data_IF_705662399981
#
_entry.id   IF_705662399981
#
_cell.length_a   1.000
_cell.length_b   1.000
_cell.length_c   1.000
_cell.angle_alpha   90.00
_cell.angle_beta   90.00
_cell.angle_gamma   90.00
#
_symmetry.space_group_name_H-M   'P 1'
#
loop_
_entity.id
_entity.type
_entity.pdbx_description
1 polymer ?
#
# COMPACT_ATOMS: atom_id res chain seq x y z
N UNK A 1 42.54 18.50 9.72
CA UNK A 1 41.33 19.38 9.65
C UNK A 1 41.61 20.15 8.33
N UNK A 2 40.87 20.23 7.52
CA UNK A 2 39.67 19.58 6.58
C UNK A 2 39.41 19.17 5.88
N UNK A 3 38.63 17.95 5.58
CA UNK A 3 38.27 17.10 4.84
C UNK A 3 37.74 17.52 3.76
N UNK A 4 38.96 17.64 2.45
CA UNK A 4 38.56 17.47 0.89
C UNK A 4 39.28 17.17 -0.13
N UNK A 5 38.82 16.08 -0.61
CA UNK A 5 39.50 15.76 -1.71
C UNK A 5 38.50 14.55 -2.44
N UNK A 6 37.51 15.25 -3.42
CA UNK A 6 37.61 14.27 -4.86
C UNK A 6 37.86 14.92 -5.93
N UNK A 7 38.45 13.50 -6.45
CA UNK A 7 38.33 13.32 -7.89
C UNK A 7 39.32 14.04 -8.43
N UNK A 8 40.27 13.62 -8.71
CA UNK A 8 41.29 13.33 -10.18
C UNK A 8 42.20 12.83 -10.02
N UNK A 9 42.02 11.14 -10.14
CA UNK A 9 43.04 10.27 -10.16
C UNK A 9 42.98 9.12 -10.73
N UNK A 10 42.17 8.99 -12.31
CA UNK A 10 41.62 7.90 -13.06
C UNK A 10 42.71 7.20 -13.64
N UNK A 11 43.75 6.76 -13.01
CA UNK A 11 44.65 4.87 -13.78
C UNK A 11 45.74 4.56 -12.90
N UNK A 12 45.15 3.27 -12.93
CA UNK A 12 46.24 2.06 -12.52
C UNK A 12 46.52 2.26 -11.17
N UNK A 13 45.64 1.34 -10.62
CA UNK A 13 45.57 0.51 -9.11
C UNK A 13 43.99 -0.66 -8.96
N UNK A 14 45.06 -1.54 -9.63
CA UNK A 14 44.05 -3.17 -9.33
C UNK A 14 43.80 -3.59 -8.11
N UNK A 15 42.86 -3.82 -7.70
CA UNK A 15 41.86 -4.91 -6.69
C UNK A 15 40.34 -4.27 -5.63
N UNK A 16 40.13 -3.30 -6.90
CA UNK A 16 38.60 -3.41 -5.45
C UNK A 16 37.53 -2.58 -6.29
N UNK A 17 36.62 -4.18 -6.61
CA UNK A 17 35.11 -4.13 -7.29
C UNK A 17 34.27 -4.47 -6.18
N UNK A 18 33.87 -3.71 -5.46
CA UNK A 18 32.76 -3.73 -4.67
C UNK A 18 32.48 -2.71 -3.93
N UNK A 19 32.33 -1.38 -5.06
CA UNK A 19 31.43 -0.66 -4.61
C UNK A 19 30.20 -0.48 -4.93
N UNK A 20 29.31 -0.73 -4.20
CA UNK A 20 28.72 0.62 -3.04
C UNK A 20 28.38 1.09 -4.28
N UNK A 21 27.07 1.25 -4.82
CA UNK A 21 26.41 2.31 -5.40
C UNK A 21 26.03 3.46 -4.62
N UNK A 22 26.00 4.70 -5.25
CA UNK A 22 26.03 5.83 -4.40
C UNK A 22 24.62 6.02 -4.25
N UNK A 23 24.03 5.78 -3.20
CA UNK A 23 23.29 5.80 -2.23
C UNK A 23 21.99 6.92 -2.72
N UNK A 24 22.01 7.52 -3.57
CA UNK A 24 20.73 8.22 -3.85
C UNK A 24 19.99 8.29 -5.76
N UNK A 25 20.96 7.89 -6.37
CA UNK A 25 20.50 7.07 -8.15
C UNK A 25 19.77 5.99 -8.10
N UNK A 26 19.96 5.36 -6.49
CA UNK A 26 19.09 4.16 -6.52
C UNK A 26 17.72 4.54 -5.84
N UNK A 27 17.47 5.95 -5.60
CA UNK A 27 16.06 6.07 -4.98
C UNK A 27 15.15 6.41 -5.61
N UNK A 28 15.13 6.69 -7.00
CA UNK A 28 14.47 7.29 -8.18
C UNK A 28 13.86 6.16 -9.00
N UNK A 29 14.63 5.28 -9.02
CA UNK A 29 14.57 3.66 -9.43
C UNK A 29 14.05 3.07 -9.12
N UNK A 30 14.14 2.84 -7.56
CA UNK A 30 13.67 2.04 -6.50
C UNK A 30 11.89 2.40 -6.34
N UNK A 31 11.50 3.63 -6.75
CA UNK A 31 10.42 4.21 -6.42
C UNK A 31 9.08 3.16 -7.57
N UNK A 32 9.65 2.38 -8.45
CA UNK A 32 9.25 1.68 -8.70
C UNK A 32 8.87 0.14 -8.62
N UNK A 33 9.62 -0.04 -7.93
CA UNK A 33 9.65 -1.78 -7.26
C UNK A 33 7.90 -1.69 -7.35
N UNK A 34 6.81 -2.00 -8.04
CA UNK A 34 5.52 -2.34 -7.62
C UNK A 34 6.22 -3.77 -7.36
N UNK A 35 6.10 -4.10 -6.17
CA UNK A 35 6.24 -5.32 -5.49
C UNK A 35 4.44 -5.35 -5.52
N UNK A 36 3.89 -6.10 -5.93
CA UNK A 36 2.87 -6.58 -6.14
C UNK A 36 2.35 -6.95 -4.61
N UNK A 37 1.91 -5.55 -4.39
CA UNK A 37 1.04 -5.59 -2.80
C UNK A 37 -0.13 -5.97 -3.28
N UNK A 38 -0.50 -7.39 -3.17
CA UNK A 38 -1.95 -7.87 -3.05
C UNK A 38 -2.77 -6.91 -2.23
N UNK A 39 -3.78 -7.05 -2.85
CA UNK A 39 -4.88 -6.06 -1.87
C UNK A 39 -6.06 -6.95 -2.06
N UNK A 40 -6.90 -7.37 -0.50
CA UNK A 40 -7.74 -7.41 -0.79
C UNK A 40 -9.21 -6.38 -0.75
N UNK A 41 -9.75 -6.59 -2.05
CA UNK A 41 -10.98 -5.59 -2.27
C UNK A 41 -12.68 -6.34 -2.22
N UNK A 42 -13.50 -5.36 -2.18
CA UNK A 42 -14.69 -5.90 -1.96
C UNK A 42 -15.09 -6.87 -3.62
N UNK A 43 -15.92 -7.79 -3.57
CA UNK A 43 -16.20 -8.38 -4.80
C UNK A 43 -17.72 -7.76 -5.02
N UNK A 44 -18.23 -7.21 -6.05
CA UNK A 44 -19.24 -6.96 -6.60
C UNK A 44 -20.73 -8.11 -5.99
N UNK A 45 -20.49 -9.09 -6.56
CA UNK A 45 -21.63 -9.67 -5.63
C UNK A 45 -21.73 -10.11 -3.90
N UNK A 46 -20.81 -9.43 -3.51
CA UNK A 46 -21.03 -9.55 -1.77
C UNK A 46 -22.29 -9.01 -1.22
N UNK A 47 -22.97 -9.47 -0.30
CA UNK A 47 -24.43 -9.29 0.05
C UNK A 47 -23.97 -8.17 0.99
N UNK A 48 -24.80 -6.57 0.62
CA UNK A 48 -24.60 -5.44 1.49
C UNK A 48 -24.12 -5.63 2.97
N UNK A 49 -25.50 -6.93 3.53
CA UNK A 49 -25.68 -7.54 5.09
C UNK A 49 -24.12 -7.81 5.64
N UNK A 50 -23.93 -8.20 5.00
CA UNK A 50 -22.64 -8.97 5.22
C UNK A 50 -21.57 -8.18 5.22
N UNK A 51 -21.22 -7.57 4.38
CA UNK A 51 -20.72 -5.88 4.55
C UNK A 51 -20.59 -5.04 5.35
N UNK A 52 -21.62 -4.88 6.05
CA UNK A 52 -22.07 -3.57 6.55
C UNK A 52 -21.79 -4.73 8.17
N UNK A 53 -22.16 -5.93 8.42
CA UNK A 53 -21.59 -6.66 9.74
C UNK A 53 -20.31 -6.62 9.91
N UNK A 54 -19.54 -6.97 8.81
CA UNK A 54 -17.82 -6.76 8.73
C UNK A 54 -17.50 -5.70 9.04
N UNK A 55 -17.68 -4.61 8.31
CA UNK A 55 -17.02 -3.21 8.66
C UNK A 55 -17.43 -2.45 10.26
N UNK A 56 -18.37 -3.03 10.68
CA UNK A 56 -19.01 -2.87 12.25
C UNK A 56 -18.28 -3.72 13.13
N UNK A 57 -17.93 -5.10 13.10
CA UNK A 57 -17.38 -5.75 13.64
C UNK A 57 -15.84 -5.62 13.49
N UNK A 58 -15.35 -4.86 12.60
CA UNK A 58 -13.49 -4.78 12.42
C UNK A 58 -13.09 -3.45 12.58
N UNK A 59 -14.01 -2.20 12.59
CA UNK A 59 -13.85 -0.89 13.41
C UNK A 59 -14.16 -1.17 14.99
N UNK A 60 -14.76 -2.26 15.50
CA UNK A 60 -14.79 -2.33 16.90
C UNK A 60 -13.57 -3.10 17.63
N UNK A 61 -12.81 -4.17 16.82
CA UNK A 61 -12.01 -4.70 17.05
C UNK A 61 -10.71 -4.50 17.64
N UNK A 62 -10.06 -4.02 16.58
CA UNK A 62 -8.62 -3.40 16.22
C UNK A 62 -8.29 -2.83 15.53
N UNK A 63 -9.30 -2.20 14.10
CA UNK A 63 -8.76 -1.89 12.78
C UNK A 63 -9.08 -0.39 13.41
N UNK A 64 -7.97 0.45 12.85
CA UNK A 64 -8.66 1.93 12.43
C UNK A 64 -9.40 2.21 11.69
N UNK A 65 -10.63 3.01 11.52
CA UNK A 65 -11.79 3.09 10.74
C UNK A 65 -11.54 4.86 10.84
N UNK A 66 -10.92 5.37 11.38
CA UNK A 66 -10.92 6.86 11.01
C UNK A 66 -10.79 7.03 9.42
N UNK A 67 -10.29 6.84 8.65
CA UNK A 67 -9.98 7.30 7.72
C UNK A 67 -10.91 7.09 6.23
N UNK A 68 -11.86 5.75 7.14
CA UNK A 68 -13.54 6.02 6.15
C UNK A 68 -14.78 6.92 6.92
N UNK A 69 -14.31 7.39 8.02
CA UNK A 69 -15.43 8.33 8.94
C UNK A 69 -15.59 9.31 8.08
N UNK A 70 -16.64 10.36 8.38
CA UNK A 70 -16.82 11.37 7.68
C UNK A 70 -15.21 12.26 8.34
N UNK A 71 -14.88 13.23 7.12
CA UNK A 71 -13.79 13.70 7.27
C UNK A 71 -12.43 12.98 7.07
N UNK A 72 -12.86 12.03 6.86
CA UNK A 72 -11.42 10.64 6.36
C UNK A 72 -11.24 11.02 5.03
N UNK A 73 -9.79 10.53 5.08
CA UNK A 73 -8.83 10.50 3.76
C UNK A 73 -9.62 9.53 2.37
N UNK A 74 -10.13 8.82 2.86
CA UNK A 74 -10.76 7.45 2.27
C UNK A 74 -12.18 7.45 2.80
N UNK A 75 -12.75 8.66 2.57
CA UNK A 75 -14.02 8.39 2.66
C UNK A 75 -14.84 8.68 1.87
N UNK A 76 -14.62 9.28 0.56
CA UNK A 76 -15.28 9.27 -0.87
C UNK A 76 -14.78 8.28 -1.84
N UNK A 77 -15.36 7.62 -2.38
CA UNK A 77 -17.26 7.65 -2.33
C UNK A 77 -17.63 7.17 -1.34
N UNK A 78 -18.94 7.98 -0.77
CA UNK A 78 -19.22 7.42 0.90
C UNK A 78 -20.53 6.20 0.24
N UNK A 79 -19.69 5.11 0.11
CA UNK A 79 -20.45 3.97 -0.21
C UNK A 79 -20.26 3.06 0.69
N UNK A 80 -21.08 1.89 1.07
CA UNK A 80 -20.96 0.83 1.37
C UNK A 80 -19.45 0.01 1.25
N UNK A 81 -19.51 0.03 -0.11
CA UNK A 81 -18.56 -1.03 -0.62
C UNK A 81 -16.82 -0.54 -0.44
N UNK A 82 -16.82 0.78 -0.88
CA UNK A 82 -15.92 1.82 -1.01
C UNK A 82 -15.09 1.35 0.80
N UNK A 83 -16.10 1.81 1.84
CA UNK A 83 -15.18 1.95 2.87
C UNK A 83 -15.27 0.45 3.41
N UNK A 84 -15.91 -0.65 3.20
CA UNK A 84 -15.58 -2.25 3.05
C UNK A 84 -14.56 -2.82 2.74
N UNK A 85 -14.45 -1.97 1.55
CA UNK A 85 -12.96 -2.20 0.83
C UNK A 85 -11.58 -2.37 1.70
N UNK A 86 -11.42 -0.52 1.65
CA UNK A 86 -10.74 -0.49 2.65
C UNK A 86 -10.68 -1.34 4.05
N UNK A 87 -11.83 -1.28 5.18
CA UNK A 87 -11.49 -2.24 5.62
C UNK A 87 -10.81 -3.54 5.57
N UNK A 88 -11.70 -4.08 4.48
CA UNK A 88 -11.03 -5.67 4.14
C UNK A 88 -9.74 -5.90 3.98
N UNK A 89 -9.24 -4.51 3.27
CA UNK A 89 -7.83 -4.37 2.91
C UNK A 89 -7.05 -4.05 4.30
N UNK A 90 -7.60 -3.88 5.60
CA UNK A 90 -6.62 -3.26 6.70
C UNK A 90 -6.49 -4.70 7.42
N UNK A 91 -7.87 -5.52 7.26
CA UNK A 91 -7.81 -6.67 7.77
C UNK A 91 -7.14 -7.63 7.08
N UNK A 92 -7.04 -7.54 5.71
CA UNK A 92 -5.49 -8.60 5.16
C UNK A 92 -4.20 -8.08 5.56
N UNK A 93 -4.36 -6.66 5.54
CA UNK A 93 -2.69 -6.41 6.20
C UNK A 93 -2.28 -7.05 7.37
N UNK A 94 -3.70 -6.67 8.05
CA UNK A 94 -3.28 -7.37 9.33
C UNK A 94 -3.18 -8.71 9.96
N UNK A 95 -3.95 -9.50 9.55
CA UNK A 95 -4.21 -11.12 9.64
C UNK A 95 -3.46 -12.12 8.29
N UNK A 96 -3.32 -11.40 7.38
CA UNK A 96 -3.15 -12.36 6.04
C UNK A 96 -4.10 -12.80 5.35
N UNK A 97 -5.47 -12.77 5.67
CA UNK A 97 -6.39 -13.44 5.25
C UNK A 97 -7.33 -12.72 4.44
N UNK A 98 -7.59 -12.77 3.16
CA UNK A 98 -8.74 -12.19 2.13
C UNK A 98 -10.09 -12.94 2.57
N UNK A 99 -11.23 -12.39 3.25
CA UNK A 99 -12.91 -13.64 3.58
C UNK A 99 -12.74 -13.27 1.97
N UNK A 100 -13.24 -14.83 1.57
CA UNK A 100 -13.87 -15.65 0.36
C UNK A 100 -15.10 -15.34 0.88
N UNK A 101 -15.87 -14.92 -0.58
CA UNK A 101 -17.27 -14.49 -0.16
C UNK A 101 -17.64 -13.08 -0.22
N UNK A 102 -16.54 -11.69 0.32
CA UNK A 102 -16.78 -10.39 1.00
C UNK A 102 -15.59 -9.82 -0.07
N UNK A 103 -14.31 -10.59 -0.47
CA UNK A 103 -13.28 -9.96 -0.83
C UNK A 103 -12.65 -10.69 -1.43
N UNK A 104 -12.14 -10.16 -2.60
CA UNK A 104 -10.88 -11.00 -3.48
C UNK A 104 -9.48 -10.41 -3.50
N UNK A 105 -8.52 -10.75 -3.35
CA UNK A 105 -7.29 -10.62 -3.85
C UNK A 105 -6.75 -9.76 -5.32
N UNK A 106 -6.49 -8.72 -5.58
CA UNK A 106 -6.14 -8.04 -6.17
C UNK A 106 -5.05 -7.47 -6.45
N UNK A 107 -4.07 -7.32 -7.65
CA UNK A 107 -3.19 -6.48 -7.39
C UNK A 107 -3.29 -4.42 -7.44
N UNK A 108 -4.52 -4.34 -7.28
CA UNK A 108 -5.15 -2.88 -7.70
C UNK A 108 -5.26 -2.37 -6.47
N UNK A 109 -4.73 -1.27 -5.64
CA UNK A 109 -4.97 -0.65 -4.43
C UNK A 109 -6.66 0.00 -4.32
N UNK A 110 -7.21 -0.65 -3.32
CA UNK A 110 -8.96 -0.18 -2.84
C UNK A 110 -8.72 0.91 -3.03
N UNK A 111 -7.87 1.91 -2.53
CA UNK A 111 -7.72 3.35 -1.92
C UNK A 111 -7.25 4.30 -3.05
N UNK A 112 -6.68 3.84 -4.24
CA UNK A 112 -5.88 4.62 -5.50
C UNK A 112 -6.70 4.06 -6.63
N UNK A 113 -7.67 3.05 -6.79
CA UNK A 113 -8.52 2.75 -7.22
C UNK A 113 -10.04 3.55 -6.99
N UNK A 114 -9.84 4.05 -6.17
CA UNK A 114 -10.63 5.39 -6.06
C UNK A 114 -10.46 6.53 -6.26
N UNK A 115 -9.31 6.79 -6.66
CA UNK A 115 -8.49 8.27 -7.29
C UNK A 115 -8.45 7.96 -8.68
N UNK A 116 -8.77 7.38 -9.24
CA UNK A 116 -8.81 6.85 -10.43
C UNK A 116 -10.09 7.32 -11.24
N UNK A 117 -10.92 7.47 -10.60
CA UNK A 117 -12.39 7.52 -11.21
C UNK A 117 -13.01 8.59 -10.63
N UNK A 118 -12.20 9.66 -10.84
CA UNK A 118 -12.93 10.85 -11.32
C UNK A 118 -12.12 11.68 -12.64
#
# INVERSE_FOLDING_TARGET
>A
MKLSLFIASFHLGLLISCIAADSNDVVDAIEDQKQQKNWCVVIGSASPAKLQSFVDTACFDRLDCKPIRYGGSCFSPNTLQNHASYVLNLFYRASGICTSGLGTITPNDPCKLLLFNS
#
